data_IF_155795299068
#
_entry.id   IF_155795299068
#
_cell.length_a   1.000
_cell.length_b   1.000
_cell.length_c   1.000
_cell.angle_alpha   90.00
_cell.angle_beta   90.00
_cell.angle_gamma   90.00
#
_symmetry.space_group_name_H-M   'P 1'
#
loop_
_entity.id
_entity.type
_entity.pdbx_description
1 polymer ?
#
# COMPACT_ATOMS: atom_id res chain seq x y z
N UNK A 1 -17.06 -28.15 8.19
CA UNK A 1 -17.53 -27.99 7.26
C UNK A 1 -16.50 -27.82 5.89
N UNK A 2 -16.51 -28.42 4.85
CA UNK A 2 -15.39 -28.12 3.71
C UNK A 2 -16.30 -27.14 2.69
N UNK A 3 -15.67 -26.98 1.50
CA UNK A 3 -14.78 -28.17 0.71
C UNK A 3 -13.54 -27.17 0.37
N UNK A 4 -12.84 -27.84 -0.70
CA UNK A 4 -12.20 -28.66 -1.70
C UNK A 4 -10.78 -29.38 -1.57
N UNK A 5 -10.23 -30.43 -1.87
CA UNK A 5 -10.31 -30.74 -2.73
C UNK A 5 -9.22 -30.49 -4.12
N UNK A 6 -8.08 -30.82 -4.54
CA UNK A 6 -7.48 -31.12 -5.94
C UNK A 6 -6.09 -31.78 -5.48
N UNK A 7 -5.82 -32.71 -5.13
CA UNK A 7 -5.12 -33.53 -4.89
C UNK A 7 -5.22 -35.36 -4.67
N UNK A 8 -5.55 -35.28 -5.79
CA UNK A 8 -5.69 -36.90 -6.46
C UNK A 8 -5.90 -37.10 -7.98
N UNK A 9 -5.09 -38.16 -8.87
CA UNK A 9 -5.54 -38.17 -10.39
C UNK A 9 -3.80 -38.06 -10.94
N UNK A 10 -2.65 -38.99 -10.55
CA UNK A 10 -1.75 -39.43 -11.24
C UNK A 10 -1.59 -40.61 -11.77
N UNK A 11 -1.61 -41.82 -12.42
CA UNK A 11 -1.89 -43.08 -12.08
C UNK A 11 -0.22 -43.49 -11.75
N UNK A 12 -0.37 -44.31 -10.53
CA UNK A 12 1.65 -44.99 -10.54
C UNK A 12 1.46 -46.09 -11.59
N UNK A 13 1.92 -45.51 -12.56
CA UNK A 13 2.32 -46.44 -13.65
C UNK A 13 3.68 -47.19 -13.00
N UNK A 14 3.90 -48.46 -12.77
CA UNK A 14 4.80 -48.96 -12.22
C UNK A 14 5.09 -49.75 -13.74
N UNK A 15 6.03 -49.16 -14.68
CA UNK A 15 6.98 -50.25 -15.51
C UNK A 15 8.30 -50.72 -15.11
N UNK A 16 8.27 -52.18 -14.69
CA UNK A 16 9.33 -53.64 -14.55
C UNK A 16 10.26 -53.03 -15.21
N UNK A 17 11.16 -53.23 -15.15
CA UNK A 17 12.32 -53.82 -15.49
C UNK A 17 12.56 -54.99 -16.30
N UNK A 18 12.04 -54.75 -17.70
CA UNK A 18 12.40 -55.94 -18.79
C UNK A 18 13.18 -55.90 -19.65
N UNK A 19 13.68 -57.05 -19.35
CA UNK A 19 15.04 -57.56 -20.41
C UNK A 19 15.70 -56.25 -21.37
N UNK A 20 16.90 -56.02 -21.36
CA UNK A 20 18.31 -55.44 -22.37
C UNK A 20 18.38 -56.43 -23.31
N UNK A 21 17.72 -56.21 -24.34
CA UNK A 21 17.83 -57.16 -25.39
C UNK A 21 17.80 -56.12 -26.99
N UNK A 22 18.36 -55.80 -27.73
CA UNK A 22 18.68 -55.98 -29.05
C UNK A 22 17.61 -54.48 -29.53
N UNK A 23 18.29 -53.18 -28.71
CA UNK A 23 18.49 -52.01 -29.97
C UNK A 23 19.92 -51.78 -30.45
N UNK A 24 19.67 -52.09 -31.57
CA UNK A 24 20.65 -51.63 -32.75
C UNK A 24 21.17 -50.21 -32.45
N UNK A 25 22.61 -50.11 -31.44
CA UNK A 25 23.11 -48.73 -31.35
C UNK A 25 23.87 -47.84 -32.76
N UNK A 26 22.77 -47.58 -33.71
CA UNK A 26 22.40 -46.81 -35.05
C UNK A 26 23.63 -45.89 -34.51
N UNK A 27 25.23 -46.45 -34.95
CA UNK A 27 26.41 -45.40 -35.13
C UNK A 27 26.61 -44.70 -36.73
N UNK A 28 26.22 -43.19 -36.25
CA UNK A 28 26.57 -42.15 -37.49
C UNK A 28 27.86 -42.25 -38.64
N UNK A 29 28.43 -42.97 -38.30
CA UNK A 29 30.03 -43.45 -38.49
C UNK A 29 30.34 -43.39 -39.96
N UNK A 30 29.03 -43.48 -40.81
CA UNK A 30 29.11 -43.57 -42.30
C UNK A 30 28.55 -42.81 -42.92
N UNK A 31 29.60 -42.20 -44.34
CA UNK A 31 29.64 -41.58 -45.25
C UNK A 31 27.84 -41.48 -46.17
N UNK A 32 26.88 -42.40 -45.77
CA UNK A 32 25.83 -42.51 -46.05
C UNK A 32 24.58 -41.70 -45.64
N UNK A 33 25.38 -41.40 -44.12
CA UNK A 33 24.58 -40.37 -43.17
C UNK A 33 24.14 -39.06 -43.86
N UNK A 34 25.60 -38.28 -44.06
CA UNK A 34 25.97 -37.65 -44.66
C UNK A 34 25.46 -37.02 -45.96
N UNK A 35 25.18 -38.46 -47.14
CA UNK A 35 24.69 -38.15 -48.26
C UNK A 35 23.42 -38.00 -48.27
N UNK A 36 22.46 -39.06 -47.18
CA UNK A 36 21.12 -38.55 -46.76
C UNK A 36 20.47 -37.38 -46.35
N UNK A 37 21.49 -36.81 -45.77
CA UNK A 37 21.68 -35.25 -44.81
C UNK A 37 21.53 -34.57 -46.09
N UNK A 38 22.66 -34.37 -47.04
CA UNK A 38 22.55 -33.40 -47.78
C UNK A 38 21.52 -33.76 -48.96
N UNK A 39 20.76 -34.52 -49.20
CA UNK A 39 19.64 -34.87 -49.78
C UNK A 39 18.41 -34.33 -48.86
N UNK A 40 18.00 -33.84 -47.94
CA UNK A 40 17.40 -33.77 -46.92
C UNK A 40 17.52 -32.45 -46.16
N UNK A 41 17.86 -31.52 -46.64
CA UNK A 41 17.92 -30.36 -45.53
C UNK A 41 17.26 -29.77 -44.50
N UNK A 42 16.09 -30.20 -44.76
CA UNK A 42 14.82 -30.14 -43.61
C UNK A 42 15.41 -30.79 -42.39
N UNK A 43 15.38 -31.99 -42.77
CA UNK A 43 15.92 -32.92 -41.48
C UNK A 43 16.92 -32.82 -40.92
N UNK A 44 17.52 -32.28 -41.30
CA UNK A 44 18.85 -31.47 -40.77
C UNK A 44 18.65 -30.63 -39.65
N UNK A 45 17.93 -29.62 -39.89
CA UNK A 45 17.28 -28.43 -39.59
C UNK A 45 16.32 -29.49 -37.90
N UNK A 46 15.43 -30.30 -38.75
CA UNK A 46 14.89 -30.58 -37.45
C UNK A 46 15.25 -31.07 -36.43
N UNK A 47 16.51 -32.13 -36.72
CA UNK A 47 17.38 -32.90 -35.83
C UNK A 47 17.95 -31.74 -35.16
N UNK A 48 18.66 -30.44 -35.29
CA UNK A 48 19.16 -29.32 -34.62
C UNK A 48 17.96 -28.76 -33.97
N UNK A 49 16.85 -28.78 -34.59
CA UNK A 49 15.90 -28.04 -33.58
C UNK A 49 15.57 -29.23 -32.09
N UNK A 50 15.63 -30.16 -32.24
CA UNK A 50 15.35 -31.42 -31.09
C UNK A 50 16.41 -31.01 -30.44
N UNK A 51 17.58 -31.13 -30.82
CA UNK A 51 18.89 -31.21 -30.18
C UNK A 51 18.96 -29.84 -28.96
N UNK A 52 18.37 -28.29 -30.05
CA UNK A 52 18.52 -27.55 -29.11
C UNK A 52 17.78 -27.62 -27.62
N UNK A 53 16.25 -27.68 -28.85
CA UNK A 53 15.38 -28.20 -27.41
C UNK A 53 15.58 -29.26 -26.38
N UNK A 54 16.05 -30.28 -26.63
CA UNK A 54 17.04 -30.95 -25.16
C UNK A 54 17.59 -30.01 -24.49
N UNK A 55 18.74 -29.13 -25.04
CA UNK A 55 19.86 -28.29 -24.23
C UNK A 55 18.76 -27.47 -23.48
N UNK A 56 17.78 -27.03 -24.01
CA UNK A 56 17.25 -25.91 -23.29
C UNK A 56 16.35 -26.40 -22.09
N UNK A 57 15.55 -28.05 -22.13
CA UNK A 57 15.21 -28.48 -21.12
C UNK A 57 15.92 -28.50 -19.86
N UNK A 58 17.42 -29.51 -20.14
CA UNK A 58 18.34 -29.33 -19.28
C UNK A 58 18.76 -28.22 -18.69
N UNK A 59 18.75 -27.35 -19.62
CA UNK A 59 19.26 -25.57 -18.62
C UNK A 59 17.86 -25.24 -17.78
N UNK A 60 16.52 -25.63 -18.19
CA UNK A 60 15.30 -25.00 -17.40
C UNK A 60 15.74 -25.95 -16.22
N UNK A 61 15.58 -27.65 -16.48
CA UNK A 61 15.56 -28.28 -15.06
C UNK A 61 17.13 -27.87 -14.04
N UNK A 62 17.82 -27.73 -14.70
CA UNK A 62 19.37 -26.68 -13.90
C UNK A 62 18.94 -25.52 -13.21
N UNK A 63 18.00 -24.93 -13.93
CA UNK A 63 17.39 -23.75 -12.91
C UNK A 63 16.43 -23.62 -11.79
N UNK A 64 15.76 -24.57 -12.15
CA UNK A 64 14.86 -25.11 -11.48
C UNK A 64 15.08 -25.28 -9.90
N UNK A 65 16.01 -26.65 -10.46
CA UNK A 65 16.63 -27.19 -9.28
C UNK A 65 17.74 -25.99 -8.51
N UNK A 66 18.32 -24.81 -9.21
CA UNK A 66 18.73 -24.06 -8.30
C UNK A 66 17.35 -22.77 -7.79
N UNK A 67 16.77 -22.95 -8.05
CA UNK A 67 15.26 -22.02 -7.36
C UNK A 67 15.40 -23.10 -6.35
N UNK A 68 14.85 -24.27 -6.28
CA UNK A 68 14.53 -24.92 -5.18
C UNK A 68 16.12 -25.10 -3.75
N UNK A 69 16.87 -24.83 -4.15
CA UNK A 69 17.98 -24.56 -3.43
C UNK A 69 17.91 -23.22 -2.52
N UNK A 70 17.63 -22.07 -3.32
CA UNK A 70 17.68 -21.11 -2.65
C UNK A 70 16.18 -20.79 -2.06
N UNK A 71 14.84 -21.04 -2.60
CA UNK A 71 13.72 -21.22 -0.96
C UNK A 71 14.16 -22.12 -0.15
N UNK A 72 15.12 -23.40 -0.23
CA UNK A 72 14.87 -24.22 1.05
C UNK A 72 16.28 -23.39 1.92
N UNK A 73 17.12 -22.56 0.87
CA UNK A 73 17.98 -21.89 1.74
C UNK A 73 16.98 -20.46 2.63
N UNK A 74 16.25 -19.88 2.28
CA UNK A 74 15.48 -18.68 2.53
C UNK A 74 14.85 -19.55 3.86
N UNK A 75 13.34 -20.15 3.47
CA UNK A 75 12.83 -21.46 4.58
C UNK A 75 13.96 -21.73 5.88
N UNK A 76 14.95 -22.18 5.47
CA UNK A 76 16.13 -22.58 6.22
C UNK A 76 16.21 -21.03 7.93
N UNK A 77 16.38 -20.31 6.60
CA UNK A 77 17.34 -18.88 7.06
C UNK A 77 15.98 -18.20 7.92
N UNK A 78 14.33 -18.30 7.73
CA UNK A 78 13.28 -17.61 7.95
C UNK A 78 13.18 -18.44 9.36
N UNK A 79 13.76 -19.86 9.32
CA UNK A 79 12.97 -20.86 10.73
C UNK A 79 14.55 -20.01 12.35
N UNK A 80 15.19 -19.93 11.61
CA UNK A 80 16.64 -19.68 12.50
C UNK A 80 16.37 -18.02 12.96
N UNK A 81 15.49 -17.04 12.17
CA UNK A 81 14.74 -15.47 12.73
C UNK A 81 14.01 -16.27 13.53
N UNK A 82 12.81 -16.90 12.99
CA UNK A 82 11.66 -17.48 14.20
C UNK A 82 11.97 -18.15 15.09
N UNK A 83 13.16 -18.84 15.29
CA UNK A 83 13.61 -19.67 16.59
C UNK A 83 14.26 -18.71 17.68
N UNK A 84 15.08 -17.34 16.96
CA UNK A 84 15.15 -16.45 17.74
C UNK A 84 14.36 -15.72 18.39
N UNK A 85 12.96 -14.85 17.50
CA UNK A 85 11.98 -14.42 18.09
C UNK A 85 10.68 -15.55 18.87
N UNK A 86 11.18 -16.50 19.17
CA UNK A 86 10.54 -17.86 19.76
C UNK A 86 11.08 -18.29 20.60
N UNK A 87 12.19 -17.93 21.35
CA UNK A 87 12.83 -17.97 22.73
C UNK A 87 11.94 -17.23 23.53
N UNK A 88 11.11 -17.64 24.54
CA UNK A 88 10.57 -17.12 26.00
C UNK A 88 11.59 -16.18 26.51
N UNK A 89 11.48 -15.36 26.90
CA UNK A 89 12.12 -14.36 27.47
C UNK A 89 12.57 -15.53 27.98
N UNK A 90 14.23 -16.00 28.31
CA UNK A 90 14.03 -17.02 29.58
C UNK A 90 14.75 -16.25 30.49
N UNK A 91 13.31 -16.44 31.59
CA UNK A 91 13.12 -16.26 32.86
C UNK A 91 14.60 -15.52 33.68
N UNK A 92 14.44 -14.34 33.28
CA UNK A 92 15.01 -13.18 34.58
C UNK A 92 14.22 -13.00 36.12
N UNK A 93 13.95 -14.55 36.50
CA UNK A 93 13.24 -14.67 37.91
C UNK A 93 14.12 -14.77 38.77
N UNK A 94 14.82 -13.44 39.11
CA UNK A 94 15.24 -12.61 40.03
C UNK A 94 13.79 -12.18 40.95
N UNK A 95 13.39 -12.74 41.17
CA UNK A 95 12.23 -12.00 42.55
C UNK A 95 13.15 -10.83 42.63
N UNK A 96 12.82 -9.43 41.98
CA UNK A 96 12.84 -8.06 42.68
C UNK A 96 11.64 -8.25 42.82
N UNK A 97 11.01 -8.37 44.40
CA UNK A 97 10.32 -7.53 45.19
C UNK A 97 10.25 -6.10 44.86
N UNK A 98 9.00 -5.22 44.03
CA UNK A 98 9.25 -4.27 43.83
C UNK A 98 9.09 -3.19 44.99
N UNK A 99 10.18 -3.67 45.81
CA UNK A 99 10.20 -2.05 46.39
C UNK A 99 9.90 -1.29 45.74
N UNK A 100 9.14 0.21 46.30
CA UNK A 100 8.62 1.44 45.27
C UNK A 100 9.94 1.71 45.27
N UNK A 101 10.53 1.40 44.00
CA UNK A 101 11.67 2.72 43.23
C UNK A 101 10.82 3.47 42.16
N UNK A 102 10.55 4.60 43.03
CA UNK A 102 10.57 5.72 42.17
C UNK A 102 11.15 5.84 40.95
N UNK A 103 11.33 5.63 40.17
CA UNK A 103 12.23 5.68 38.94
C UNK A 103 11.68 6.49 38.13
N UNK A 104 12.00 8.17 38.23
CA UNK A 104 11.65 9.51 37.76
C UNK A 104 11.91 9.24 36.11
N UNK A 105 11.07 8.42 35.48
CA UNK A 105 12.04 8.71 34.01
C UNK A 105 11.63 10.27 33.38
N UNK A 106 11.84 10.88 34.15
CA UNK A 106 11.96 12.78 34.03
C UNK A 106 13.01 12.64 34.37
N UNK A 107 13.41 13.68 33.29
CA UNK A 107 14.87 14.36 33.64
C UNK A 107 15.02 15.01 35.03
N UNK A 108 16.22 14.84 35.90
CA UNK A 108 17.27 14.35 35.33
C UNK A 108 17.35 12.83 34.82
N UNK A 109 18.09 11.95 34.14
CA UNK A 109 18.33 10.79 33.39
C UNK A 109 19.22 10.30 34.76
N UNK A 110 20.41 10.83 34.04
CA UNK A 110 21.80 10.50 35.36
C UNK A 110 21.86 11.41 36.82
N UNK A 111 21.97 10.56 37.84
CA UNK A 111 21.77 10.71 39.09
C UNK A 111 23.17 9.73 39.59
N UNK A 112 23.60 10.44 40.72
CA UNK A 112 24.44 9.98 41.31
C UNK A 112 24.00 8.74 42.54
N UNK A 113 24.65 8.52 43.23
CA UNK A 113 24.25 7.77 44.43
C UNK A 113 23.83 8.11 45.63
N UNK A 114 23.57 9.63 45.20
CA UNK A 114 22.98 10.28 46.53
C UNK A 114 21.93 11.08 45.97
N UNK A 115 21.54 10.68 44.81
CA UNK A 115 20.78 11.08 43.70
C UNK A 115 20.77 12.46 43.34
N UNK A 116 21.48 13.11 43.43
CA UNK A 116 22.30 14.44 42.75
C UNK A 116 22.76 14.37 41.05
N UNK A 117 22.36 15.66 40.14
CA UNK A 117 22.87 15.47 38.76
C UNK A 117 23.39 16.48 38.52
N UNK A 118 24.13 16.81 37.75
CA UNK A 118 25.00 18.08 36.88
C UNK A 118 24.16 19.18 37.49
N UNK A 119 25.23 20.16 37.40
CA UNK A 119 24.44 21.57 37.30
C UNK A 119 24.06 21.59 35.66
N UNK A 120 23.25 22.39 35.08
CA UNK A 120 22.60 22.25 33.64
C UNK A 120 23.90 23.42 32.92
N UNK A 121 24.36 22.81 32.03
CA UNK A 121 25.06 23.82 31.34
C UNK A 121 24.93 25.38 30.69
N UNK A 122 25.78 26.21 29.97
CA UNK A 122 24.86 27.61 29.76
C UNK A 122 23.91 27.37 28.58
N UNK A 123 24.35 26.02 27.91
CA UNK A 123 23.20 25.69 26.73
C UNK A 123 21.71 25.71 26.98
N UNK A 124 21.99 24.28 28.20
CA UNK A 124 20.42 23.78 28.43
C UNK A 124 19.78 24.70 29.65
N UNK A 125 20.84 26.20 30.00
CA UNK A 125 20.12 26.80 30.90
C UNK A 125 19.35 27.52 29.85
N UNK A 126 20.02 27.82 28.21
CA UNK A 126 18.73 28.78 27.78
C UNK A 126 18.37 27.92 26.68
N UNK A 127 18.25 26.43 26.68
CA UNK A 127 17.30 25.77 26.19
C UNK A 127 15.55 25.75 27.19
N UNK A 128 16.44 25.34 28.52
CA UNK A 128 15.37 25.34 29.09
C UNK A 128 14.57 27.11 29.52
N UNK A 129 15.06 28.39 28.78
CA UNK A 129 14.27 29.59 29.07
C UNK A 129 13.81 29.74 28.08
N UNK A 130 14.23 29.19 26.97
CA UNK A 130 13.36 29.84 25.61
C UNK A 130 12.22 28.55 25.16
N UNK A 131 12.35 27.88 26.17
CA UNK A 131 11.07 26.63 25.95
C UNK A 131 10.77 25.89 24.49
N UNK A 132 11.93 26.55 23.39
CA UNK A 132 11.80 25.72 22.11
C UNK A 132 12.30 24.51 22.67
N UNK A 133 11.16 23.09 21.80
CA UNK A 133 11.89 22.50 21.30
C UNK A 133 13.26 22.02 20.66
N UNK A 134 13.98 21.23 19.89
CA UNK A 134 15.41 21.63 19.58
C UNK A 134 15.20 22.64 18.28
N UNK A 135 15.82 23.22 18.03
CA UNK A 135 16.17 24.38 17.03
C UNK A 135 16.21 23.99 15.45
N UNK A 136 16.43 22.43 15.05
CA UNK A 136 16.61 21.42 14.19
C UNK A 136 15.18 21.02 13.76
N UNK A 137 14.25 21.13 14.78
CA UNK A 137 13.03 20.48 14.47
C UNK A 137 11.72 22.08 14.49
N UNK A 138 11.62 22.47 13.56
CA UNK A 138 10.30 23.58 13.70
C UNK A 138 9.17 23.34 13.74
N UNK A 139 8.26 23.92 14.56
CA UNK A 139 6.99 23.94 14.81
C UNK A 139 6.22 24.00 13.43
N UNK A 140 5.44 22.52 13.39
CA UNK A 140 4.05 23.28 11.91
C UNK A 140 3.39 24.48 12.03
N UNK A 141 3.98 24.82 11.53
CA UNK A 141 3.11 25.85 11.35
C UNK A 141 1.23 25.69 11.27
N UNK A 142 0.76 26.82 11.62
CA UNK A 142 -0.28 26.33 12.23
C UNK A 142 -1.34 26.11 11.02
N UNK A 143 -2.69 25.74 10.65
CA UNK A 143 -3.47 25.93 9.54
C UNK A 143 -4.31 27.73 9.33
N UNK A 144 -3.72 27.99 8.43
CA UNK A 144 -4.71 29.79 8.26
C UNK A 144 -6.32 29.37 7.20
N UNK A 145 -7.27 29.84 7.79
CA UNK A 145 -8.55 29.25 6.85
C UNK A 145 -8.72 29.42 5.65
N UNK A 146 -7.88 30.23 4.94
CA UNK A 146 -7.79 30.54 3.51
C UNK A 146 -6.66 29.13 3.00
N UNK A 147 -5.95 28.70 3.54
CA UNK A 147 -5.20 27.74 3.67
C UNK A 147 -6.00 26.41 3.22
N UNK A 148 -6.77 26.02 4.06
CA UNK A 148 -8.20 25.20 4.33
C UNK A 148 -9.40 25.07 3.37
N UNK A 149 -9.77 27.02 2.59
CA UNK A 149 -10.38 26.99 2.19
C UNK A 149 -9.67 26.31 0.29
N UNK A 150 -8.62 26.95 0.36
CA UNK A 150 -7.52 26.49 -1.15
C UNK A 150 -7.37 25.15 -0.82
N UNK A 151 -7.51 23.86 0.20
CA UNK A 151 -7.01 22.13 0.24
C UNK A 151 -8.35 22.27 -0.37
N UNK A 152 -9.65 22.50 0.29
CA UNK A 152 -10.94 22.45 -0.27
C UNK A 152 -11.24 22.26 -1.83
N UNK A 153 -11.37 23.66 -2.23
CA UNK A 153 -11.09 23.93 -3.80
C UNK A 153 -10.06 23.15 -4.44
N UNK A 154 -9.09 23.15 -4.27
CA UNK A 154 -7.92 22.19 -4.97
C UNK A 154 -8.31 20.43 -4.86
N UNK A 155 -8.84 19.91 -3.75
CA UNK A 155 -9.11 18.20 -3.60
C UNK A 155 -10.52 18.45 -4.40
N UNK A 156 -11.13 19.14 -4.34
CA UNK A 156 -12.77 18.86 -5.12
C UNK A 156 -12.00 19.25 -6.58
N UNK A 157 -10.93 20.30 -7.18
CA UNK A 157 -11.10 20.30 -8.69
C UNK A 157 -9.99 19.22 -9.13
N UNK A 158 -8.72 18.35 -7.65
CA UNK A 158 -8.51 17.53 -8.58
C UNK A 158 -9.12 16.09 -8.55
N UNK A 159 -10.66 15.91 -8.09
CA UNK A 159 -11.42 14.79 -8.16
C UNK A 159 -12.40 14.91 -9.42
N UNK A 160 -12.74 16.55 -10.05
CA UNK A 160 -13.00 16.81 -10.81
C UNK A 160 -12.06 16.40 -12.33
N UNK A 161 -10.98 16.79 -12.01
CA UNK A 161 -10.17 16.87 -13.22
C UNK A 161 -9.35 15.24 -13.00
N UNK A 162 -9.61 14.32 -12.39
CA UNK A 162 -9.86 12.76 -12.75
C UNK A 162 -11.12 12.63 -13.40
N UNK A 163 -12.33 12.94 -13.02
CA UNK A 163 -13.30 12.09 -13.95
C UNK A 163 -13.82 12.90 -15.24
N UNK A 164 -12.59 13.94 -15.22
CA UNK A 164 -12.64 14.85 -16.83
C UNK A 164 -11.58 13.78 -17.59
N UNK A 165 -10.62 13.75 -17.04
CA UNK A 165 -9.63 12.97 -17.49
C UNK A 165 -9.91 11.01 -18.16
N UNK A 166 -10.97 10.88 -17.51
CA UNK A 166 -11.54 9.81 -17.89
C UNK A 166 -12.21 9.89 -19.26
N UNK A 167 -13.12 10.86 -18.93
CA UNK A 167 -14.24 11.42 -20.17
C UNK A 167 -13.41 11.64 -21.28
N UNK A 168 -12.62 12.50 -21.32
CA UNK A 168 -11.81 12.93 -22.28
C UNK A 168 -10.39 12.05 -22.80
N UNK A 169 -10.36 10.68 -22.23
CA UNK A 169 -9.65 9.73 -22.68
C UNK A 169 -10.43 9.03 -23.83
N UNK A 170 -11.99 8.80 -23.55
CA UNK A 170 -12.93 8.13 -24.22
C UNK A 170 -13.32 9.06 -25.14
N UNK A 171 -13.33 10.32 -24.92
CA UNK A 171 -13.54 11.64 -26.53
C UNK A 171 -12.29 10.92 -27.65
N UNK A 172 -11.08 10.92 -27.19
CA UNK A 172 -9.73 10.57 -27.42
C UNK A 172 -9.77 9.82 -28.56
N UNK A 173 -10.60 8.50 -28.01
CA UNK A 173 -10.86 7.20 -29.02
C UNK A 173 -11.82 7.70 -29.68
N UNK A 174 -13.11 8.23 -30.20
CA UNK A 174 -14.29 8.84 -30.93
C UNK A 174 -13.12 10.11 -31.77
N UNK A 175 -12.41 10.97 -31.43
CA UNK A 175 -11.65 11.64 -32.30
C UNK A 175 -10.89 11.21 -33.15
N UNK A 176 -10.30 10.10 -32.68
CA UNK A 176 -9.21 9.32 -33.30
C UNK A 176 -10.17 8.26 -34.58
N UNK A 177 -11.25 8.01 -34.23
CA UNK A 177 -12.27 7.19 -34.89
C UNK A 177 -12.66 8.29 -36.28
N UNK A 178 -12.84 9.63 -35.49
CA UNK A 178 -13.43 10.30 -36.96
C UNK A 178 -12.23 11.09 -37.63
N UNK A 179 -11.20 11.01 -36.95
CA UNK A 179 -9.62 11.30 -37.86
C UNK A 179 -9.53 10.06 -38.94
N UNK A 180 -9.63 9.17 -38.40
CA UNK A 180 -9.60 7.76 -39.33
C UNK A 180 -10.76 7.29 -40.41
N UNK A 181 -11.71 8.56 -40.42
CA UNK A 181 -12.86 7.75 -41.23
C UNK A 181 -12.94 8.05 -42.70
N UNK A 182 -12.09 6.69 -43.24
CA UNK A 182 -12.63 6.59 -44.80
C UNK A 182 -13.54 6.57 -45.29
N UNK A 183 -13.42 6.39 -46.13
CA UNK A 183 -14.92 6.14 -47.51
C UNK A 183 -15.43 5.49 -47.24
N UNK A 184 -15.27 4.63 -46.78
CA UNK A 184 -15.84 3.01 -46.81
C UNK A 184 -16.82 3.49 -45.44
N UNK A 185 -16.47 4.21 -44.32
CA UNK A 185 -17.61 4.35 -42.95
C UNK A 185 -18.58 5.09 -43.51
N UNK A 186 -19.90 4.77 -43.42
CA UNK A 186 -21.27 5.25 -43.18
C UNK A 186 -21.60 6.28 -42.38
N UNK A 187 -22.19 7.72 -42.60
CA UNK A 187 -22.57 8.48 -42.60
C UNK A 187 -23.04 8.61 -41.35
N UNK A 188 -24.07 7.62 -41.04
CA UNK A 188 -24.50 7.27 -39.95
C UNK A 188 -23.57 7.19 -38.50
N UNK A 189 -22.53 6.86 -38.59
CA UNK A 189 -21.82 6.13 -37.79
C UNK A 189 -20.99 7.40 -37.32
N UNK A 190 -20.54 8.30 -38.33
CA UNK A 190 -20.25 9.55 -38.06
C UNK A 190 -20.47 10.30 -37.71
N UNK A 191 -22.47 10.51 -37.94
CA UNK A 191 -23.00 11.58 -36.64
C UNK A 191 -22.82 11.07 -35.18
N UNK A 192 -22.93 9.38 -35.13
CA UNK A 192 -22.89 8.37 -33.92
C UNK A 192 -21.44 9.15 -33.15
N UNK A 193 -20.83 9.19 -34.22
CA UNK A 193 -19.13 9.78 -32.81
C UNK A 193 -19.14 11.20 -33.29
N UNK A 194 -19.87 11.97 -33.90
CA UNK A 194 -19.95 13.25 -32.74
C UNK A 194 -20.74 13.26 -32.27
N UNK A 195 -22.08 12.86 -32.15
CA UNK A 195 -23.19 12.85 -31.02
C UNK A 195 -22.60 12.58 -29.85
N UNK A 196 -21.24 11.44 -29.52
CA UNK A 196 -21.13 10.94 -28.29
C UNK A 196 -20.23 11.79 -27.78
N UNK A 197 -19.34 12.63 -28.52
CA UNK A 197 -18.00 13.49 -28.76
C UNK A 197 -19.22 15.03 -28.23
N UNK A 198 -19.74 15.53 -28.41
CA UNK A 198 -20.98 16.02 -27.73
C UNK A 198 -21.45 16.17 -26.40
N UNK A 199 -22.18 14.64 -26.69
CA UNK A 199 -22.50 14.42 -25.17
C UNK A 199 -21.49 14.42 -24.41
N UNK A 200 -20.46 13.96 -24.10
CA UNK A 200 -18.98 13.86 -23.19
C UNK A 200 -18.87 15.17 -22.91
N UNK A 201 -19.10 16.41 -24.03
CA UNK A 201 -18.71 17.64 -23.66
C UNK A 201 -19.37 18.22 -23.02
N UNK A 202 -20.97 18.00 -23.10
CA UNK A 202 -22.17 18.42 -22.29
C UNK A 202 -21.86 17.61 -20.51
N UNK A 203 -21.41 16.68 -20.80
CA UNK A 203 -20.83 16.11 -19.32
C UNK A 203 -19.88 16.78 -18.49
N UNK A 204 -18.63 17.14 -19.33
CA UNK A 204 -17.42 17.59 -18.70
C UNK A 204 -17.99 18.97 -18.60
N UNK A 205 -18.54 19.70 -19.10
CA UNK A 205 -19.31 21.48 -19.02
C UNK A 205 -20.11 21.05 -17.10
N UNK A 206 -20.79 19.71 -17.46
CA UNK A 206 -21.56 19.54 -15.90
C UNK A 206 -20.97 19.76 -14.81
N UNK A 207 -19.94 18.99 -14.93
CA UNK A 207 -19.07 18.52 -14.03
C UNK A 207 -18.05 19.72 -13.08
N UNK A 208 -17.61 20.58 -14.50
CA UNK A 208 -17.02 21.95 -14.21
C UNK A 208 -18.10 22.53 -13.53
N UNK A 209 -18.99 22.78 -13.91
CA UNK A 209 -20.39 23.87 -13.07
C UNK A 209 -20.83 23.43 -11.65
N UNK A 210 -20.91 21.75 -11.27
CA UNK A 210 -21.09 21.58 -9.95
C UNK A 210 -20.47 22.57 -8.63
N UNK A 211 -21.33 22.92 -7.64
CA UNK A 211 -20.83 23.32 -6.54
C UNK A 211 -20.16 22.26 -5.52
N UNK A 212 -18.88 22.88 -5.70
CA UNK A 212 -17.38 22.10 -4.34
C UNK A 212 -18.45 20.96 -3.47
N UNK A 213 -19.37 21.88 -2.74
CA UNK A 213 -20.47 21.19 -1.38
C UNK A 213 -20.51 19.98 -2.04
N UNK A 214 -21.64 19.71 -2.90
CA UNK A 214 -22.28 19.24 -3.57
C UNK A 214 -21.04 17.53 -4.16
N UNK A 215 -20.06 18.35 -4.82
CA UNK A 215 -19.79 17.08 -5.33
C UNK A 215 -19.04 16.51 -4.83
N UNK A 216 -17.95 17.21 -3.58
CA UNK A 216 -17.81 16.32 -2.46
C UNK A 216 -18.16 15.25 -2.18
N UNK A 217 -19.53 15.41 -1.28
CA UNK A 217 -20.23 14.92 -0.67
C UNK A 217 -20.17 13.18 -1.42
N UNK A 218 -20.80 13.87 -2.78
CA UNK A 218 -21.17 12.36 -3.56
C UNK A 218 -19.94 11.41 -3.88
N UNK A 219 -18.64 12.00 -4.08
CA UNK A 219 -17.39 11.49 -4.14
C UNK A 219 -16.60 10.91 -2.66
N UNK A 220 -17.24 9.78 -2.21
CA UNK A 220 -16.56 9.59 -0.88
C UNK A 220 -14.98 8.25 -0.70
N UNK A 221 -14.96 8.69 -2.18
CA UNK A 221 -13.41 7.84 -2.43
C UNK A 221 -12.26 8.94 -2.74
N UNK A 222 -11.92 9.02 -1.38
CA UNK A 222 -10.71 10.14 -1.51
C UNK A 222 -8.71 9.82 -2.28
N UNK A 223 -8.97 8.26 -2.40
CA UNK A 223 -7.55 7.72 -2.65
C UNK A 223 -7.79 7.76 -4.34
N UNK A 224 -8.22 8.43 -4.62
CA UNK A 224 -8.08 8.49 -6.26
C UNK A 224 -7.32 9.65 -6.60
N UNK A 225 -7.20 10.65 -5.54
CA UNK A 225 -6.61 12.11 -4.95
C UNK A 225 -5.19 12.22 -5.82
N UNK A 226 -4.62 13.12 -6.85
CA UNK A 226 -3.55 13.03 -6.33
C UNK A 226 -2.96 13.90 -5.37
N UNK A 227 -2.86 13.97 -4.32
CA UNK A 227 -1.71 14.94 -3.51
C UNK A 227 -0.23 15.03 -3.78
N UNK A 228 -0.02 14.58 -4.51
CA UNK A 228 1.34 15.25 -5.20
C UNK A 228 1.58 16.36 -5.94
N UNK A 229 0.14 16.52 -7.26
CA UNK A 229 0.38 17.57 -7.95
C UNK A 229 -0.71 18.87 -6.78
N UNK A 230 -1.69 18.41 -5.52
CA UNK A 230 -1.74 19.33 -4.75
C UNK A 230 -0.73 20.08 -4.56
N UNK A 231 -0.26 19.60 -3.40
CA UNK A 231 1.42 19.64 -3.23
C UNK A 231 2.29 20.80 -3.82
N UNK A 232 2.15 20.27 -4.91
CA UNK A 232 3.34 21.21 -6.15
C UNK A 232 2.64 22.25 -6.65
N UNK A 233 1.20 21.97 -6.75
CA UNK A 233 0.27 23.67 -7.28
C UNK A 233 -0.11 24.64 -6.59
N UNK A 234 -0.85 24.14 -5.53
CA UNK A 234 -1.82 24.33 -5.21
C UNK A 234 -1.30 24.75 -3.60
N UNK A 235 -0.96 24.51 -2.96
CA UNK A 235 -0.39 24.26 -1.18
C UNK A 235 0.85 23.98 -0.92
N UNK A 236 1.33 25.17 -1.59
CA UNK A 236 3.17 24.76 -2.16
C UNK A 236 4.01 24.84 -0.94
N UNK A 237 3.51 25.20 0.17
CA UNK A 237 4.15 25.76 1.45
C UNK A 237 4.15 24.26 2.51
N UNK A 238 3.20 23.00 2.45
CA UNK A 238 2.82 21.74 2.86
C UNK A 238 3.37 20.62 2.10
N UNK A 239 3.82 19.89 3.30
CA UNK A 239 4.05 18.60 2.34
C UNK A 239 3.10 17.20 2.53
N UNK A 240 2.82 16.79 1.12
CA UNK A 240 2.03 15.82 0.79
C UNK A 240 1.81 14.83 2.30
N UNK A 241 1.99 14.42 2.62
CA UNK A 241 1.51 14.10 3.98
C UNK A 241 0.37 14.63 5.03
N UNK A 242 0.90 15.65 5.17
CA UNK A 242 0.26 17.02 6.21
C UNK A 242 -0.84 17.17 5.40
N UNK A 243 -0.80 17.45 3.89
CA UNK A 243 -2.51 17.94 3.20
C UNK A 243 -3.23 16.48 3.32
N UNK A 244 -2.70 15.45 3.47
CA UNK A 244 -3.73 14.08 2.98
C UNK A 244 -4.17 13.78 4.65
N UNK A 245 -2.91 14.08 5.80
CA UNK A 245 -4.03 14.05 7.17
C UNK A 245 -4.99 14.79 7.66
N UNK A 246 -4.57 15.99 7.23
CA UNK A 246 -5.69 17.63 7.16
C UNK A 246 -6.68 16.90 6.74
N UNK A 247 -6.86 16.34 5.23
CA UNK A 247 -7.67 15.84 4.97
C UNK A 247 -8.37 14.69 5.59
N UNK A 248 -8.18 13.97 5.89
CA UNK A 248 -8.64 12.34 6.26
C UNK A 248 -9.03 12.25 7.72
N UNK A 249 -8.56 13.62 8.41
CA UNK A 249 -9.11 13.55 10.03
C UNK A 249 -10.02 14.90 10.67
N UNK A 250 -9.94 15.79 9.88
CA UNK A 250 -10.52 17.41 10.02
C UNK A 250 -11.73 17.61 8.65
N UNK A 251 -11.78 17.63 7.59
CA UNK A 251 -11.98 18.65 6.47
C UNK A 251 -12.99 17.32 5.47
N UNK A 252 -12.44 16.04 5.36
CA UNK A 252 -13.46 15.15 4.79
C UNK A 252 -15.12 15.57 5.07
N UNK A 253 -16.21 15.97 4.42
CA UNK A 253 -17.49 16.46 4.26
C UNK A 253 -18.28 15.34 4.61
N UNK A 254 -17.60 13.76 4.91
CA UNK A 254 -18.54 12.60 5.52
C UNK A 254 -18.40 12.69 7.30
N UNK A 255 -17.19 13.10 7.55
CA UNK A 255 -17.13 13.24 8.85
C UNK A 255 -17.98 14.24 9.72
N UNK A 256 -18.65 12.96 10.85
CA UNK A 256 -19.23 14.32 12.03
C UNK A 256 -18.92 15.50 12.60
N UNK A 257 -18.76 16.53 12.78
CA UNK A 257 -18.59 17.58 13.08
C UNK A 257 -18.99 18.26 14.25
N UNK A 258 -19.89 17.32 14.81
CA UNK A 258 -20.93 17.68 16.32
C UNK A 258 -20.26 17.84 17.45
N UNK A 259 -20.39 18.57 18.37
CA UNK A 259 -19.90 18.30 19.53
C UNK A 259 -19.70 16.56 19.95
N UNK A 260 -19.09 16.29 21.03
CA UNK A 260 -18.91 14.48 21.82
C UNK A 260 -19.98 14.78 22.39
N UNK A 261 -20.68 13.53 22.55
CA UNK A 261 -21.86 13.09 23.46
C UNK A 261 -21.56 12.05 24.63
N UNK A 262 -21.67 12.18 25.94
CA UNK A 262 -21.54 11.65 26.73
C UNK A 262 -21.39 9.82 26.21
N UNK A 263 -22.70 9.60 25.73
CA UNK A 263 -22.55 8.02 25.27
C UNK A 263 -21.78 7.60 24.32
N UNK A 264 -21.08 8.44 23.33
CA UNK A 264 -20.04 8.30 22.34
C UNK A 264 -18.94 8.77 23.70
N UNK A 265 -18.60 9.26 24.45
CA UNK A 265 -17.41 9.36 25.46
C UNK A 265 -16.94 7.63 26.17
N UNK A 266 -18.62 7.43 26.76
CA UNK A 266 -18.85 5.91 27.85
C UNK A 266 -17.91 5.09 26.34
N UNK A 267 -18.49 4.58 25.64
CA UNK A 267 -18.52 3.41 24.21
C UNK A 267 -16.87 3.46 24.35
N UNK A 268 -16.63 4.91 23.80
CA UNK A 268 -15.05 5.06 23.54
C UNK A 268 -14.04 4.43 24.21
N UNK A 269 -14.06 4.77 25.88
CA UNK A 269 -13.55 4.52 26.84
C UNK A 269 -13.79 2.83 26.46
N UNK A 270 -14.56 2.85 27.22
CA UNK A 270 -15.01 0.76 26.63
C UNK A 270 -14.14 0.17 25.41
N UNK A 271 -14.49 0.26 24.39
CA UNK A 271 -13.82 0.27 23.20
C UNK A 271 -12.29 0.35 23.28
N UNK A 272 -11.64 0.91 23.85
CA UNK A 272 -10.11 1.76 24.05
C UNK A 272 -9.53 0.58 25.06
N UNK A 273 -10.32 -0.41 26.30
CA UNK A 273 -10.00 -1.40 26.68
C UNK A 273 -9.30 -2.82 26.06
N UNK A 274 -10.24 -2.87 25.07
CA UNK A 274 -10.73 -4.49 24.38
C UNK A 274 -10.27 -4.11 23.00
N UNK A 275 -9.55 -3.01 22.43
CA UNK A 275 -8.92 -2.29 20.67
C UNK A 275 -7.63 -1.77 21.08
N UNK A 276 -6.65 -2.10 20.44
CA UNK A 276 -5.48 -1.11 20.19
C UNK A 276 -5.62 -0.27 18.70
N UNK A 277 -6.10 -0.94 18.23
CA UNK A 277 -6.68 -0.24 16.68
C UNK A 277 -7.85 1.07 16.44
N UNK A 278 -6.90 2.03 16.29
CA UNK A 278 -8.17 3.27 16.39
C UNK A 278 -8.94 3.37 15.15
N UNK A 279 -8.67 2.32 13.89
CA UNK A 279 -9.11 2.49 12.80
C UNK A 279 -10.76 1.78 13.18
N UNK A 280 -10.72 0.24 13.91
CA UNK A 280 -11.45 -0.23 14.25
C UNK A 280 -12.75 -0.01 15.56
N UNK A 281 -11.81 0.81 16.71
CA UNK A 281 -12.64 1.48 17.46
C UNK A 281 -13.84 2.68 16.71
N UNK A 282 -12.97 3.49 15.80
CA UNK A 282 -13.16 4.39 14.64
C UNK A 282 -14.97 3.72 13.92
N UNK A 283 -14.89 2.41 13.68
CA UNK A 283 -15.40 1.71 12.72
C UNK A 283 -16.79 1.54 13.59
N UNK A 284 -16.62 0.61 15.43
CA UNK A 284 -17.33 0.31 16.10
C UNK A 284 -17.90 1.26 16.99
N UNK A 285 -17.71 2.58 16.80
CA UNK A 285 -18.21 3.85 17.35
C UNK A 285 -19.55 4.73 16.64
N UNK A 286 -19.56 3.69 15.44
CA UNK A 286 -20.90 4.26 14.92
C UNK A 286 -20.85 5.66 14.19
N UNK A 287 -20.15 6.42 14.82
CA UNK A 287 -20.39 8.31 14.82
C UNK A 287 -19.75 8.85 13.48
N UNK A 288 -19.31 7.85 12.43
CA UNK A 288 -18.86 8.51 11.58
C UNK A 288 -17.66 9.40 11.99
N UNK A 289 -16.55 9.28 12.79
CA UNK A 289 -15.53 10.22 13.48
C UNK A 289 -13.80 9.35 12.71
N UNK A 290 -13.28 10.04 12.37
CA UNK A 290 -12.02 9.53 12.08
C UNK A 290 -11.20 9.35 13.52
N UNK A 291 -10.74 8.23 12.89
CA UNK A 291 -9.96 7.15 14.05
C UNK A 291 -8.56 8.09 14.89
N UNK A 292 -8.48 9.57 14.58
CA UNK A 292 -7.30 10.15 15.31
C UNK A 292 -8.20 11.08 15.90
N UNK A 293 -9.67 11.37 15.80
CA UNK A 293 -10.27 12.05 17.20
C UNK A 293 -10.78 11.17 17.61
N UNK A 294 -11.04 10.37 17.84
CA UNK A 294 -11.25 8.78 18.72
C UNK A 294 -10.07 8.86 20.19
N UNK A 295 -8.47 9.11 19.04
CA UNK A 295 -7.24 9.29 19.87
C UNK A 295 -7.33 9.86 20.65
N UNK A 296 -7.58 11.66 19.79
CA UNK A 296 -7.82 12.87 20.86
C UNK A 296 -8.43 12.79 21.78
N UNK A 297 -9.58 12.81 22.01
CA UNK A 297 -10.80 12.48 22.49
C UNK A 297 -10.74 11.45 24.30
N UNK A 298 -9.99 10.52 23.79
CA UNK A 298 -9.36 9.25 25.11
C UNK A 298 -8.53 10.16 25.90
N UNK A 299 -7.25 10.69 24.85
CA UNK A 299 -6.62 11.60 25.84
C UNK A 299 -6.86 12.87 26.81
N UNK A 300 -7.78 13.23 25.81
CA UNK A 300 -8.40 14.35 26.90
C UNK A 300 -9.33 13.86 28.01
N UNK A 301 -9.92 13.25 27.79
CA UNK A 301 -10.65 12.25 29.18
C UNK A 301 -10.10 11.79 29.91
N UNK A 302 -8.79 10.94 29.93
CA UNK A 302 -7.70 10.32 30.57
C UNK A 302 -7.07 11.72 31.18
N UNK A 303 -6.99 12.87 30.65
CA UNK A 303 -6.17 14.14 31.65
C UNK A 303 -7.25 14.48 32.23
N UNK A 304 -8.82 14.43 31.97
CA UNK A 304 -9.67 15.29 33.23
C UNK A 304 -10.13 14.13 34.22
N UNK A 305 -10.06 12.85 34.29
CA UNK A 305 -10.27 12.07 35.02
C UNK A 305 -9.33 12.34 36.34
N UNK A 306 -8.00 12.76 36.23
CA UNK A 306 -7.02 13.14 37.54
C UNK A 306 -7.65 14.24 38.14
N UNK A 307 -8.27 15.08 37.64
CA UNK A 307 -8.55 16.83 37.98
C UNK A 307 -9.79 16.39 39.37
N UNK A 308 -9.25 16.13 40.75
CA UNK A 308 -10.18 16.14 41.48
C UNK A 308 -11.20 17.75 41.68
N UNK A 309 -12.77 16.89 42.01
CA UNK A 309 -13.49 18.07 42.10
C UNK A 309 -13.08 18.44 43.78
#
# INVERSE_FOLDING_TARGET
MGPDSYSDILPSFSVSNADSQDDERFTLDSEMAQQFIQANPDLAQFASLLANNHTYLELLDQLISQVDQEIESNRRMQGKIRAKLSRPFENVSQSRAYSNISVPCWPPYFKDSDGMAPNMNSEALEISRICSADPLVEEEKRWVPNELELLRDSVCASLKDGEISLLDSRKEIFQKKLRAAGVETTNEQRHNWIDEVERINRRITYIRSRSVNDFLKEHSNYDTVDWSKLSARDVSIRTISQLRQKWCNEMCPLYNKSAWTLSEDEKLIDLSRDFSNWDVISEMLDSSRPPFLCFQRLNYLRQNEHEPK
#
